data_IF_784130755059
#
_entry.id   IF_784130755059
#
_cell.length_a   1.000
_cell.length_b   1.000
_cell.length_c   1.000
_cell.angle_alpha   90.00
_cell.angle_beta   90.00
_cell.angle_gamma   90.00
#
_symmetry.space_group_name_H-M   'P 1'
#
loop_
_entity.id
_entity.type
_entity.pdbx_description
1 polymer ?
#
# COMPACT_ATOMS: atom_id res chain seq x y z
N UNK A 1 -26.17 1.16 -5.68
CA UNK A 1 -25.60 1.97 -5.55
C UNK A 1 -24.89 2.19 -5.58
N UNK A 2 -24.54 1.46 -5.50
CA UNK A 2 -24.00 2.26 -5.39
C UNK A 2 -23.42 2.39 -5.52
N UNK A 3 -23.41 1.90 -5.07
CA UNK A 3 -22.84 2.76 -4.95
C UNK A 3 -22.59 2.50 -4.99
N UNK A 4 -22.67 2.38 -4.83
CA UNK A 4 -22.59 3.14 -4.58
C UNK A 4 -21.49 2.99 -4.14
N UNK A 5 -22.02 2.68 -4.91
CA UNK A 5 -21.75 3.42 -4.47
C UNK A 5 -21.36 3.40 -4.18
N UNK A 6 -21.03 3.47 -4.78
CA UNK A 6 -20.68 3.77 -4.63
C UNK A 6 -20.15 3.91 -4.72
N UNK A 7 -20.88 4.11 -4.18
CA UNK A 7 -19.87 4.65 -4.58
C UNK A 7 -19.78 4.78 -4.02
N UNK A 8 -19.98 5.31 -3.93
CA UNK A 8 -19.85 6.13 -3.83
C UNK A 8 -19.60 6.37 -3.11
N UNK A 9 -19.59 6.85 -3.27
CA UNK A 9 -19.32 7.33 -3.16
C UNK A 9 -19.09 7.54 -2.61
N UNK A 10 -19.62 7.63 -2.20
CA UNK A 10 -19.53 8.75 -1.78
C UNK A 10 -19.07 8.77 -1.67
N UNK A 11 -18.95 9.28 -0.96
CA UNK A 11 -18.83 9.58 -0.61
C UNK A 11 -18.45 10.55 -0.17
N UNK A 12 -18.79 10.31 -0.17
CA UNK A 12 -18.83 10.73 1.04
C UNK A 12 -17.72 10.73 1.21
N UNK A 13 -18.36 11.40 0.84
CA UNK A 13 -17.80 11.50 1.19
C UNK A 13 -16.71 11.40 1.86
N UNK A 14 -17.21 11.41 2.47
CA UNK A 14 -16.43 10.98 2.46
C UNK A 14 -15.36 10.63 2.11
N UNK A 15 -16.19 10.67 2.30
CA UNK A 15 -15.82 10.28 2.68
C UNK A 15 -14.90 9.98 2.06
N UNK A 16 -14.68 9.93 2.37
CA UNK A 16 -13.85 9.78 1.63
C UNK A 16 -13.22 8.72 2.38
N UNK A 17 -13.44 6.92 2.83
CA UNK A 17 -12.29 6.80 3.40
C UNK A 17 -10.98 6.11 2.69
N UNK A 18 -10.16 6.88 3.41
CA UNK A 18 -8.92 5.85 2.97
C UNK A 18 -8.74 5.17 3.62
N UNK A 19 -7.95 3.65 2.85
CA UNK A 19 -7.58 2.54 3.95
C UNK A 19 -6.20 2.46 4.13
N UNK A 20 -5.50 2.99 3.06
CA UNK A 20 -4.21 2.69 3.32
C UNK A 20 -3.48 3.90 3.83
N UNK A 21 -2.38 3.96 4.24
CA UNK A 21 -1.50 5.08 4.79
C UNK A 21 -0.20 5.29 4.06
N UNK A 22 0.14 6.17 3.39
CA UNK A 22 1.67 6.33 2.97
C UNK A 22 2.54 7.33 4.09
N UNK A 23 3.92 6.95 4.04
CA UNK A 23 4.37 7.81 5.06
C UNK A 23 4.80 9.12 4.29
N UNK A 24 5.04 9.01 2.66
CA UNK A 24 5.56 9.87 1.82
C UNK A 24 5.03 9.68 0.39
N UNK A 25 4.99 10.28 -0.14
CA UNK A 25 3.44 10.03 -1.64
C UNK A 25 4.54 9.65 -2.89
N UNK A 26 6.30 9.11 -2.20
CA UNK A 26 7.12 8.63 -3.12
C UNK A 26 7.37 6.95 -2.85
N UNK A 27 6.92 6.74 -1.70
CA UNK A 27 7.24 5.64 -0.85
C UNK A 27 7.08 4.42 -1.99
N UNK A 28 7.35 3.54 -2.03
CA UNK A 28 7.07 1.96 -2.21
C UNK A 28 5.94 1.43 -1.65
N UNK A 29 5.50 1.43 -0.95
CA UNK A 29 4.88 1.15 0.00
C UNK A 29 4.18 1.74 0.86
N UNK A 30 2.55 1.07 1.29
CA UNK A 30 1.79 2.06 2.34
C UNK A 30 1.27 0.45 2.96
N UNK A 31 0.67 1.29 4.08
CA UNK A 31 0.55 0.19 5.37
C UNK A 31 -0.93 0.21 5.19
N UNK A 32 -1.92 -0.90 5.52
CA UNK A 32 -3.02 -0.86 5.09
C UNK A 32 -3.64 -0.65 6.90
N UNK A 33 -4.48 0.23 6.66
CA UNK A 33 -5.10 0.16 7.90
C UNK A 33 -6.62 -0.15 8.18
N UNK A 34 -6.58 -1.05 7.43
CA UNK A 34 -7.90 -2.05 7.78
C UNK A 34 -7.61 -3.50 6.87
N UNK A 35 -8.23 -4.44 7.19
CA UNK A 35 -7.90 -5.69 6.96
C UNK A 35 -8.26 -5.38 5.01
N UNK A 36 -8.17 -5.60 4.13
CA UNK A 36 -8.17 -5.35 2.46
C UNK A 36 -8.34 -6.80 2.11
N UNK A 37 -8.74 -6.94 0.90
CA UNK A 37 -9.14 -8.10 0.19
C UNK A 37 -8.98 -8.27 -0.74
N UNK A 38 -8.33 -9.49 -1.61
CA UNK A 38 -7.46 -8.99 -3.25
C UNK A 38 -9.42 -8.82 -3.58
N UNK A 39 -9.08 -7.90 -4.91
CA UNK A 39 -10.35 -7.29 -5.48
C UNK A 39 -10.40 -5.56 -4.68
N UNK A 40 -10.72 -5.74 -3.94
CA UNK A 40 -10.54 -4.08 -2.85
C UNK A 40 -10.00 -2.73 -3.74
N UNK A 41 -10.45 -1.75 -3.95
CA UNK A 41 -9.85 -0.60 -4.17
C UNK A 41 -9.30 0.12 -2.47
N UNK A 42 -7.61 0.11 -3.07
CA UNK A 42 -7.09 0.83 -2.17
C UNK A 42 -6.98 2.77 -2.00
N UNK A 43 -7.50 2.93 -1.20
CA UNK A 43 -7.28 4.70 -1.14
C UNK A 43 -6.19 4.94 -0.60
N UNK A 44 -4.99 5.23 -0.88
CA UNK A 44 -3.91 5.54 -0.17
C UNK A 44 -3.88 7.39 0.28
N UNK A 45 -3.31 8.07 1.17
CA UNK A 45 -3.08 9.12 1.53
C UNK A 45 -1.93 9.05 2.62
N UNK A 46 -1.57 10.38 2.48
CA UNK A 46 -0.24 10.46 3.74
C UNK A 46 -0.46 10.65 4.82
N UNK A 47 0.58 10.73 5.56
CA UNK A 47 0.22 11.48 6.91
C UNK A 47 -0.80 12.69 7.47
N UNK A 48 -0.50 13.59 6.60
CA UNK A 48 -1.35 14.73 6.66
C UNK A 48 -2.04 14.78 6.07
N UNK A 49 -3.12 14.10 5.16
CA UNK A 49 -4.60 13.64 5.06
C UNK A 49 -4.55 13.78 3.22
N UNK A 50 -3.31 14.11 2.55
CA UNK A 50 -3.37 14.31 1.47
C UNK A 50 -3.76 12.95 0.50
N UNK A 51 -4.29 12.72 -0.60
CA UNK A 51 -4.79 11.57 -1.20
C UNK A 51 -3.21 11.64 -2.11
N UNK A 52 -3.23 10.27 -2.63
CA UNK A 52 -1.54 10.48 -3.26
C UNK A 52 -2.43 9.48 -4.15
N UNK A 53 -3.23 7.97 -4.21
CA UNK A 53 -3.33 7.31 -5.47
C UNK A 53 -4.22 6.63 -4.86
N UNK A 54 -5.15 5.48 -5.71
CA UNK A 54 -6.06 4.49 -5.54
C UNK A 54 -4.85 3.35 -6.58
N UNK A 55 -5.49 2.29 -5.35
CA UNK A 55 -4.77 1.25 -6.50
C UNK A 55 -5.75 -0.21 -6.00
N UNK A 56 -5.67 -0.99 -7.10
CA UNK A 56 -6.58 -2.28 -7.09
C UNK A 56 -5.59 -3.22 -6.08
N UNK A 57 -6.16 -3.66 -5.19
CA UNK A 57 -5.43 -4.70 -4.09
C UNK A 57 -5.97 -6.20 -4.80
N UNK A 58 -4.49 -6.87 -5.06
CA UNK A 58 -4.71 -8.02 -5.81
C UNK A 58 -4.26 -9.20 -4.46
N UNK A 59 -4.48 -8.69 -3.63
CA UNK A 59 -3.86 -10.40 -2.54
C UNK A 59 -4.65 -9.78 -1.38
N UNK A 60 -5.09 -10.15 -0.26
CA UNK A 60 -5.43 -10.24 0.74
C UNK A 60 -4.32 -9.58 1.35
N UNK A 61 -4.68 -8.22 2.06
CA UNK A 61 -3.64 -7.60 3.09
C UNK A 61 -3.97 -7.33 4.23
N UNK A 62 -3.68 -7.70 5.18
CA UNK A 62 -3.86 -7.59 6.58
C UNK A 62 -3.84 -6.08 7.40
N UNK A 63 -4.72 -5.55 7.92
CA UNK A 63 -4.35 -4.35 9.06
C UNK A 63 -2.89 -4.46 9.57
N UNK A 64 -2.18 -3.28 9.39
CA UNK A 64 -0.59 -3.32 9.76
C UNK A 64 0.02 -4.12 8.40
N UNK A 65 -0.52 -4.45 7.58
CA UNK A 65 0.72 -5.43 6.65
C UNK A 65 0.78 -4.06 5.56
N UNK A 66 2.06 -4.41 4.85
CA UNK A 66 2.38 -3.28 3.97
C UNK A 66 1.93 -3.91 2.32
N UNK A 67 1.66 -2.94 1.25
CA UNK A 67 0.79 -2.65 0.07
C UNK A 67 1.68 -2.48 -0.58
N UNK A 68 1.87 -3.16 -1.68
CA UNK A 68 3.24 -2.61 -2.98
C UNK A 68 2.37 -1.37 -3.83
N UNK A 69 3.23 -0.15 -3.70
CA UNK A 69 2.49 1.09 -4.67
C UNK A 69 2.76 1.33 -5.35
N UNK A 70 3.79 0.25 -5.67
CA UNK A 70 4.28 0.56 -7.18
C UNK A 70 4.71 -0.95 -7.44
N UNK A 71 5.73 -1.15 -8.59
CA UNK A 71 6.05 -2.40 -9.04
C UNK A 71 7.63 -2.23 -8.55
N UNK A 72 8.04 -3.18 -8.12
CA UNK A 72 9.62 -3.30 -8.03
C UNK A 72 9.93 -4.58 -8.15
N UNK A 73 11.11 -4.78 -8.82
CA UNK A 73 11.92 -5.67 -9.48
C UNK A 73 12.57 -6.57 -8.37
N UNK A 74 12.58 -7.94 -8.66
CA UNK A 74 13.60 -8.39 -7.78
C UNK A 74 14.84 -8.23 -7.79
N UNK A 75 15.50 -7.89 -6.20
CA UNK A 75 16.62 -7.46 -5.85
C UNK A 75 16.80 -6.10 -5.78
N UNK A 76 15.99 -5.15 -5.70
CA UNK A 76 15.38 -3.39 -5.66
C UNK A 76 15.32 -3.47 -4.10
N UNK A 77 15.92 -2.59 -4.02
CA UNK A 77 15.17 -1.64 -2.26
C UNK A 77 13.99 -1.68 -2.33
N UNK A 78 13.45 -1.36 -1.42
CA UNK A 78 12.05 -0.90 -1.12
C UNK A 78 11.91 0.11 -0.21
N UNK A 79 11.04 1.19 -0.19
CA UNK A 79 11.56 2.22 0.27
C UNK A 79 10.36 2.67 0.80
N UNK A 80 10.36 3.32 2.63
CA UNK A 80 9.27 3.59 3.10
C UNK A 80 9.90 4.60 3.97
N UNK A 81 9.35 5.89 4.49
CA UNK A 81 9.75 7.37 4.90
C UNK A 81 11.15 7.70 4.07
N UNK A 82 11.22 7.62 3.33
CA UNK A 82 12.01 7.91 1.69
C UNK A 82 13.64 7.36 2.10
N UNK A 83 13.28 5.92 2.54
CA UNK A 83 14.50 5.24 2.99
C UNK A 83 14.22 3.91 2.67
N UNK A 84 15.25 2.98 1.86
CA UNK A 84 15.26 1.99 1.75
C UNK A 84 14.80 0.93 2.92
N UNK A 85 13.70 0.36 3.29
CA UNK A 85 13.41 -1.31 4.21
C UNK A 85 14.25 -1.92 4.41
N UNK A 86 14.07 -2.46 3.23
CA UNK A 86 14.55 -3.75 2.72
C UNK A 86 14.89 -3.87 1.29
N UNK A 87 14.87 -4.81 0.75
CA UNK A 87 15.20 -5.53 -0.39
C UNK A 87 14.11 -6.53 -1.20
N UNK A 88 13.45 -6.38 -2.25
CA UNK A 88 12.22 -7.32 -2.91
C UNK A 88 13.19 -9.00 -3.21
N UNK A 89 13.12 -9.82 -2.47
CA UNK A 89 13.18 -11.35 -2.79
C UNK A 89 12.87 -11.62 -3.86
N UNK A 90 11.54 -11.50 -4.57
CA UNK A 90 10.81 -11.70 -5.53
C UNK A 90 10.44 -10.54 -6.38
N UNK A 91 9.92 -10.05 -7.48
CA UNK A 91 9.31 -8.98 -8.50
C UNK A 91 8.34 -8.95 -7.49
N UNK A 92 7.81 -7.91 -7.26
CA UNK A 92 6.64 -7.20 -6.22
C UNK A 92 5.55 -6.41 -7.32
N UNK A 93 4.15 -6.54 -7.62
CA UNK A 93 3.75 -6.23 -8.36
C UNK A 93 2.76 -5.05 -7.43
N UNK A 94 2.59 -3.80 -8.03
CA UNK A 94 1.63 -3.10 -7.66
C UNK A 94 0.17 -3.90 -6.85
N UNK A 95 0.06 -3.12 -5.95
CA UNK A 95 -1.44 -4.05 -5.38
C UNK A 95 -1.24 -5.50 -4.67
N UNK A 96 0.16 -6.08 -4.29
CA UNK A 96 0.08 -6.71 -3.84
C UNK A 96 0.62 -6.58 -2.63
N UNK A 97 0.82 -8.17 -1.66
CA UNK A 97 0.97 -7.92 -0.24
C UNK A 97 2.53 -7.67 -0.07
N UNK A 98 3.07 -6.84 0.64
CA UNK A 98 4.35 -6.83 0.95
C UNK A 98 4.81 -7.17 2.56
N UNK A 99 5.07 -8.41 2.61
CA UNK A 99 5.65 -9.02 4.15
C UNK A 99 7.01 -9.61 3.68
N UNK A 100 6.94 -10.56 4.58
CA UNK A 100 8.38 -11.79 4.35
C UNK A 100 8.64 -12.32 3.71
N UNK A 101 7.56 -12.48 2.73
CA UNK A 101 7.41 -13.68 1.56
C UNK A 101 8.33 -13.12 0.44
N UNK A 102 7.97 -11.70 0.14
CA UNK A 102 8.96 -10.84 -0.72
C UNK A 102 9.78 -9.93 -0.89
N UNK A 103 9.95 -9.48 0.96
CA UNK A 103 10.68 -8.29 1.36
C UNK A 103 11.95 -9.17 2.51
N UNK A 104 12.81 -8.56 2.19
CA UNK A 104 14.03 -9.02 3.24
C UNK A 104 14.50 -7.78 4.04
N UNK A 105 14.52 -7.44 4.72
CA UNK A 105 14.89 -6.23 5.90
C UNK A 105 16.41 -6.44 5.44
N UNK A 106 17.04 -5.09 4.90
CA UNK A 106 18.73 -5.31 4.78
C UNK A 106 19.02 -5.10 6.54
N UNK A 107 19.45 -5.69 7.10
CA UNK A 107 20.64 -5.60 8.34
C UNK A 107 21.74 -5.35 8.06
N UNK A 108 22.02 -4.16 8.65
CA UNK A 108 23.31 -3.75 8.58
C UNK A 108 24.28 -4.24 10.25
N UNK A 109 24.99 -4.46 9.49
CA UNK A 109 25.42 -5.64 10.36
C UNK A 109 26.87 -4.50 10.65
N UNK A 110 26.88 -3.91 11.31
CA UNK A 110 27.67 -2.71 11.47
C UNK A 110 29.13 -3.99 11.63
#
# INVERSE_FOLDING_TARGET
MDIARASGGVFEGDNMKHNILMHENKDDVGVAVVDLKAGDAGSAVTLDGRPVCTVSVTQDVPLGHKVAMRNVARGKPVSKYGRPIGKAVQAIARGEHVHTHNLKTQRWIA
#
